data_IF_731068563510
#
_entry.id   IF_731068563510
#
_cell.length_a   1.000
_cell.length_b   1.000
_cell.length_c   1.000
_cell.angle_alpha   90.00
_cell.angle_beta   90.00
_cell.angle_gamma   90.00
#
_symmetry.space_group_name_H-M   'P 1'
#
loop_
_entity.id
_entity.type
_entity.pdbx_description
1 polymer ?
#
# COMPACT_ATOMS: atom_id res chain seq x y z
N UNK A 1 72.99 3.63 -44.95
CA UNK A 1 72.32 4.70 -45.25
C UNK A 1 70.36 3.96 -45.70
N UNK A 2 69.84 4.51 -44.41
CA UNK A 2 69.14 5.66 -44.53
C UNK A 2 68.13 5.75 -43.30
N UNK A 3 68.13 7.00 -42.52
CA UNK A 3 67.75 7.10 -41.36
C UNK A 3 65.99 7.40 -41.27
N UNK A 4 65.18 7.11 -40.26
CA UNK A 4 64.79 8.21 -39.19
C UNK A 4 63.72 7.11 -37.97
N UNK A 5 63.54 8.16 -37.17
CA UNK A 5 62.54 7.66 -35.99
C UNK A 5 61.39 7.86 -35.71
N UNK A 6 60.88 7.57 -34.85
CA UNK A 6 59.32 8.69 -34.10
C UNK A 6 58.07 7.51 -34.89
N UNK A 7 57.61 7.18 -34.03
CA UNK A 7 56.74 7.61 -32.73
C UNK A 7 56.11 6.67 -32.04
N UNK A 8 56.30 6.67 -30.35
CA UNK A 8 55.54 6.22 -29.69
C UNK A 8 54.44 6.74 -29.64
N UNK A 9 53.20 6.42 -30.15
CA UNK A 9 51.99 6.80 -29.70
C UNK A 9 51.31 5.65 -28.65
N UNK A 10 51.29 6.12 -27.45
CA UNK A 10 50.99 5.71 -26.45
C UNK A 10 49.23 6.24 -26.64
N UNK A 11 48.63 5.21 -27.24
CA UNK A 11 47.43 5.76 -27.08
C UNK A 11 46.23 5.29 -25.74
N UNK A 12 47.03 5.98 -24.99
CA UNK A 12 46.05 6.02 -23.59
C UNK A 12 44.83 6.51 -23.71
N UNK A 13 43.35 5.70 -24.61
CA UNK A 13 42.20 6.39 -24.78
C UNK A 13 41.32 5.90 -23.57
N UNK A 14 41.84 6.77 -22.24
CA UNK A 14 41.03 6.98 -21.53
C UNK A 14 39.07 6.39 -21.52
N UNK A 15 38.29 5.44 -20.90
CA UNK A 15 36.92 5.34 -21.13
C UNK A 15 36.67 5.96 -20.03
N UNK A 16 35.70 6.96 -19.97
CA UNK A 16 34.89 7.87 -19.98
C UNK A 16 33.41 7.18 -19.88
N UNK A 17 33.20 5.98 -18.62
CA UNK A 17 32.00 5.37 -18.50
C UNK A 17 31.34 6.56 -17.94
N UNK A 18 30.22 7.64 -18.76
CA UNK A 18 29.63 8.19 -18.50
C UNK A 18 28.57 7.65 -17.21
N UNK A 19 28.76 7.69 -16.20
CA UNK A 19 28.41 7.24 -14.43
C UNK A 19 27.22 8.51 -14.47
N UNK A 20 25.74 8.08 -15.51
CA UNK A 20 24.33 8.70 -15.40
C UNK A 20 23.94 8.87 -14.16
N UNK A 21 23.57 9.73 -13.24
CA UNK A 21 23.20 9.68 -12.38
C UNK A 21 21.48 8.66 -12.72
N UNK A 22 22.22 7.51 -11.39
CA UNK A 22 21.10 6.50 -11.58
C UNK A 22 20.15 7.13 -10.68
N UNK A 23 18.98 7.97 -11.07
CA UNK A 23 17.60 8.12 -10.77
C UNK A 23 16.88 7.24 -10.01
N UNK A 24 17.72 6.59 -8.51
CA UNK A 24 16.79 5.70 -7.77
C UNK A 24 15.34 6.52 -8.12
N UNK A 25 14.72 5.85 -8.95
CA UNK A 25 12.91 6.07 -8.66
C UNK A 25 12.80 5.57 -7.30
N UNK A 26 12.32 6.13 -6.51
CA UNK A 26 11.43 5.97 -5.20
C UNK A 26 10.38 4.77 -5.98
N UNK A 27 10.40 3.81 -6.19
CA UNK A 27 8.85 3.02 -6.52
C UNK A 27 8.47 2.68 -5.14
N UNK A 28 7.33 3.41 -4.51
CA UNK A 28 7.10 3.17 -3.87
C UNK A 28 6.74 1.83 -3.51
N UNK A 29 7.39 1.04 -2.72
CA UNK A 29 7.45 -0.80 -3.54
C UNK A 29 5.69 -0.53 -2.77
N UNK A 30 4.97 -1.18 -3.27
CA UNK A 30 3.49 -1.06 -3.16
C UNK A 30 3.29 -2.15 -2.12
N UNK A 31 3.22 -2.11 -0.85
CA UNK A 31 2.98 -3.30 0.57
C UNK A 31 1.70 -4.21 0.13
N UNK A 32 1.92 -5.36 0.49
CA UNK A 32 1.18 -6.36 0.12
C UNK A 32 0.17 -6.37 1.15
N UNK A 33 -1.15 -7.43 0.71
CA UNK A 33 -2.15 -7.65 2.19
C UNK A 33 -1.20 -8.18 3.00
N UNK A 34 -0.29 -9.25 2.64
CA UNK A 34 0.26 -10.41 3.55
C UNK A 34 1.41 -9.71 4.80
N UNK A 35 1.93 -8.95 3.79
CA UNK A 35 2.89 -7.70 4.82
C UNK A 35 1.83 -7.01 5.49
N UNK A 36 0.85 -6.67 5.50
CA UNK A 36 -0.05 -5.80 6.25
C UNK A 36 -0.44 -6.71 7.21
N UNK A 37 -0.75 -8.09 7.30
CA UNK A 37 -1.43 -8.93 8.26
C UNK A 37 -0.04 -9.57 9.00
N UNK A 38 0.89 -10.08 8.59
CA UNK A 38 2.09 -10.05 9.15
C UNK A 38 2.01 -9.55 10.98
N UNK A 39 1.51 -8.60 10.98
CA UNK A 39 1.50 -7.78 11.99
C UNK A 39 -0.17 -7.41 12.60
N UNK A 40 -0.94 -7.31 11.49
CA UNK A 40 -1.99 -6.94 11.82
C UNK A 40 -3.08 -7.94 12.33
N UNK A 41 -2.83 -9.53 11.99
CA UNK A 41 -3.91 -10.41 12.70
C UNK A 41 -3.43 -11.78 11.74
N UNK A 42 -2.42 -11.89 11.02
CA UNK A 42 -1.53 -13.42 10.54
C UNK A 42 -2.69 -13.72 9.25
N UNK A 43 -3.57 -13.91 9.10
CA UNK A 43 -5.23 -13.87 8.39
C UNK A 43 -6.05 -12.29 8.49
N UNK A 44 -6.81 -12.02 7.75
CA UNK A 44 -8.13 -11.16 7.48
C UNK A 44 -9.29 -11.50 8.69
N UNK A 45 -9.28 -12.80 8.53
CA UNK A 45 -10.54 -13.68 9.52
C UNK A 45 -9.80 -13.15 10.88
N UNK A 46 -8.80 -13.31 11.48
CA UNK A 46 -8.27 -12.87 12.49
C UNK A 46 -8.19 -11.57 12.71
N UNK A 47 -7.75 -10.56 11.76
CA UNK A 47 -8.05 -9.12 11.59
C UNK A 47 -9.65 -8.77 12.24
N UNK A 48 -10.67 -9.48 11.64
CA UNK A 48 -11.77 -9.37 12.24
C UNK A 48 -12.02 -9.29 13.39
N UNK A 49 -11.56 -10.88 13.59
CA UNK A 49 -11.81 -11.08 15.31
C UNK A 49 -11.58 -10.12 16.66
N UNK A 50 -10.53 -9.65 15.94
CA UNK A 50 -9.82 -8.32 16.92
C UNK A 50 -10.60 -7.93 16.94
N UNK A 51 -11.84 -7.26 16.41
CA UNK A 51 -13.20 -6.68 16.65
C UNK A 51 -12.27 -5.10 16.90
N UNK A 52 -11.72 -4.63 16.34
CA UNK A 52 -11.21 -3.35 16.31
C UNK A 52 -12.67 -1.77 15.57
N UNK A 53 -12.90 -1.56 16.78
CA UNK A 53 -14.36 -0.73 16.35
C UNK A 53 -13.54 0.78 16.06
N UNK A 54 -14.23 1.42 15.09
CA UNK A 54 -14.24 3.01 14.43
C UNK A 54 -15.57 3.60 14.84
N UNK A 55 -15.74 4.72 15.14
CA UNK A 55 -17.28 5.37 15.35
C UNK A 55 -17.69 5.57 13.88
N UNK A 56 -18.95 5.19 13.97
CA UNK A 56 -19.83 5.80 12.63
C UNK A 56 -21.24 6.52 13.28
N UNK A 57 -22.11 7.31 12.51
CA UNK A 57 -23.38 8.20 12.70
C UNK A 57 -24.04 6.98 13.56
N UNK A 58 -24.07 5.77 13.39
CA UNK A 58 -24.96 4.95 13.54
C UNK A 58 -24.58 4.43 15.47
N UNK A 59 -23.20 4.60 15.72
CA UNK A 59 -22.51 4.03 17.11
C UNK A 59 -20.95 3.20 16.42
N UNK A 60 -20.35 3.05 17.10
CA UNK A 60 -19.28 1.92 16.85
C UNK A 60 -19.49 0.95 16.35
N UNK A 61 -18.42 0.26 15.29
CA UNK A 61 -18.92 -0.51 13.72
C UNK A 61 -17.31 -1.26 13.80
N UNK A 62 -17.04 -2.46 13.67
CA UNK A 62 -15.97 -2.90 13.19
C UNK A 62 -16.05 -2.90 11.53
N UNK A 63 -15.34 -2.44 10.41
CA UNK A 63 -15.59 -1.79 8.98
C UNK A 63 -14.89 -3.49 8.45
N UNK A 64 -14.44 -3.93 8.89
CA UNK A 64 -13.75 -5.30 8.38
C UNK A 64 -15.05 -6.43 7.94
N UNK A 65 -15.85 -6.22 8.91
CA UNK A 65 -16.99 -7.26 8.52
C UNK A 65 -17.89 -7.21 7.60
N UNK A 66 -17.83 -5.82 6.86
CA UNK A 66 -18.62 -5.35 5.48
C UNK A 66 -17.87 -5.51 4.57
N UNK A 67 -16.34 -6.40 4.37
CA UNK A 67 -15.60 -6.53 3.71
C UNK A 67 -15.24 -7.86 3.29
N UNK A 68 -15.03 -8.74 2.42
CA UNK A 68 -15.53 -8.18 0.91
C UNK A 68 -16.94 -8.09 0.83
N UNK A 69 -17.68 -7.16 -0.37
CA UNK A 69 -19.08 -6.91 0.74
C UNK A 69 -19.82 -8.08 -0.46
N UNK A 70 -19.90 -8.49 -1.42
CA UNK A 70 -20.13 -9.44 -2.31
C UNK A 70 -19.01 -10.00 -3.62
N UNK A 71 -17.84 -10.10 -3.43
CA UNK A 71 -16.60 -10.58 -4.00
C UNK A 71 -16.99 -11.73 -3.87
N UNK A 72 -17.20 -12.81 -4.96
CA UNK A 72 -17.46 -14.72 -4.64
C UNK A 72 -15.85 -14.79 -4.79
N UNK A 73 -14.92 -14.42 -5.50
CA UNK A 73 -13.30 -14.94 -4.70
C UNK A 73 -12.94 -14.09 -3.26
N UNK A 74 -13.38 -13.40 -2.62
CA UNK A 74 -13.58 -13.07 -1.67
C UNK A 74 -12.53 -12.39 -0.93
N UNK A 75 -12.15 -11.46 -2.15
CA UNK A 75 -10.14 -10.80 -1.93
C UNK A 75 -10.28 -9.09 -1.46
N UNK A 76 -10.11 -8.95 0.11
CA UNK A 76 -9.74 -7.74 -0.07
C UNK A 76 -7.98 -7.87 -0.13
N UNK A 77 -7.62 -6.82 -1.51
CA UNK A 77 -6.33 -7.27 -2.01
C UNK A 77 -5.50 -6.05 -1.46
N UNK A 78 -6.35 -4.81 -1.26
CA UNK A 78 -5.31 -3.76 -0.75
C UNK A 78 -5.95 -3.25 0.26
N UNK A 79 -5.31 -3.27 1.30
CA UNK A 79 -5.36 -2.52 2.50
C UNK A 79 -5.25 -1.08 2.83
N UNK A 80 -4.52 -0.75 1.64
CA UNK A 80 -4.36 0.58 1.10
C UNK A 80 -5.40 1.42 0.94
N UNK A 81 -6.04 0.97 -0.03
CA UNK A 81 -7.88 1.79 -0.11
C UNK A 81 -8.60 2.15 0.93
N UNK A 82 -8.12 2.10 2.61
CA UNK A 82 -9.51 2.23 3.33
C UNK A 82 -7.37 2.93 4.30
N UNK A 83 -6.41 2.36 4.71
CA UNK A 83 -5.82 2.73 5.83
C UNK A 83 -4.73 3.46 4.98
N UNK A 84 -3.68 4.09 5.78
CA UNK A 84 -2.27 4.62 5.55
C UNK A 84 -1.01 3.67 6.05
N UNK A 85 0.09 3.70 5.16
CA UNK A 85 1.20 2.53 5.52
C UNK A 85 1.93 3.42 6.30
N UNK A 86 2.30 2.83 7.59
CA UNK A 86 2.79 3.38 8.67
C UNK A 86 4.21 2.82 8.04
N UNK A 87 5.11 3.82 9.38
CA UNK A 87 6.73 3.42 8.86
C UNK A 87 7.06 1.85 9.46
N UNK A 88 7.88 0.67 9.36
CA UNK A 88 7.78 -0.03 10.77
C UNK A 88 9.48 -0.45 11.23
N UNK A 89 9.79 0.08 12.45
CA UNK A 89 8.75 -0.48 13.32
C UNK A 89 7.32 1.22 13.54
N UNK A 90 6.11 1.06 14.02
CA UNK A 90 5.62 2.40 14.07
C UNK A 90 5.79 3.08 15.33
N UNK A 91 6.11 4.48 15.06
CA UNK A 91 6.34 5.28 16.06
C UNK A 91 5.55 5.23 17.04
N UNK A 92 6.78 5.22 18.60
CA UNK A 92 5.96 5.29 19.82
C UNK A 92 4.66 6.04 19.95
N UNK A 93 3.31 5.46 20.40
CA UNK A 93 2.46 5.76 20.29
C UNK A 93 1.71 6.36 19.32
N UNK A 94 1.59 5.57 18.30
CA UNK A 94 0.89 5.35 16.84
C UNK A 94 -0.29 4.70 17.03
N UNK A 95 -1.32 5.41 16.32
CA UNK A 95 -2.56 5.09 15.65
C UNK A 95 -2.72 5.48 14.91
N UNK A 96 -3.51 4.47 14.11
CA UNK A 96 -4.29 4.66 12.84
C UNK A 96 -5.13 5.70 12.89
N UNK A 97 -4.92 7.02 12.83
CA UNK A 97 -6.09 8.36 13.26
C UNK A 97 -6.67 8.18 11.33
N UNK A 98 -5.92 7.80 10.29
CA UNK A 98 -6.34 7.66 8.80
C UNK A 98 -7.43 7.07 8.03
N UNK A 99 -7.54 5.72 9.10
CA UNK A 99 -8.74 5.13 8.90
C UNK A 99 -9.79 5.33 8.61
N UNK A 100 -10.55 5.55 7.68
CA UNK A 100 -11.82 6.68 7.34
C UNK A 100 -13.11 5.38 6.82
N UNK A 101 -14.26 5.77 7.18
CA UNK A 101 -15.37 5.26 6.66
C UNK A 101 -15.83 5.56 5.39
N UNK A 102 -15.38 6.59 5.43
CA UNK A 102 -15.40 7.38 3.74
C UNK A 102 -15.88 6.70 2.46
N UNK A 103 -14.56 5.67 2.32
CA UNK A 103 -15.02 4.90 1.22
C UNK A 103 -15.98 4.05 1.58
N UNK A 104 -16.48 3.37 2.37
CA UNK A 104 -17.51 2.75 2.89
C UNK A 104 -19.02 3.51 2.43
N UNK A 105 -19.15 5.59 2.48
CA UNK A 105 -20.04 6.05 2.59
C UNK A 105 -20.06 7.13 0.98
N UNK A 106 -19.27 5.96 -0.09
CA UNK A 106 -19.94 6.27 -1.31
C UNK A 106 -21.11 5.37 -1.54
N UNK A 107 -21.24 4.47 -0.85
CA UNK A 107 -22.17 3.78 -1.59
C UNK A 107 -23.19 3.52 -0.46
N UNK A 108 -22.71 3.81 0.90
CA UNK A 108 -23.52 3.56 2.26
C UNK A 108 -23.85 5.23 2.53
N UNK A 109 -24.91 5.67 1.05
CA UNK A 109 -25.33 7.12 1.35
C UNK A 109 -26.06 8.01 1.90
N UNK A 110 -26.80 7.06 3.21
CA UNK A 110 -27.34 7.41 3.82
C UNK A 110 -26.89 7.63 5.72
N UNK A 111 -25.55 7.30 5.50
CA UNK A 111 -24.08 7.16 6.81
C UNK A 111 -24.50 5.86 7.49
N UNK A 112 -25.09 5.17 7.10
CA UNK A 112 -25.96 3.70 7.88
C UNK A 112 -25.40 2.36 7.30
N UNK A 113 -24.17 1.95 7.96
CA UNK A 113 -23.52 0.68 7.31
C UNK A 113 -24.57 -0.63 7.27
N UNK A 114 -25.39 -0.78 6.53
CA UNK A 114 -26.42 -1.75 7.05
C UNK A 114 -26.67 -2.54 5.53
N UNK A 115 -27.63 -3.57 5.57
CA UNK A 115 -27.55 -4.34 4.00
C UNK A 115 -28.28 -3.52 3.03
N UNK A 116 -28.47 -3.40 1.59
CA UNK A 116 -28.62 -2.40 0.81
C UNK A 116 -30.15 -2.72 0.14
N UNK A 117 -30.47 -3.85 0.64
CA UNK A 117 -31.76 -4.50 0.38
C UNK A 117 -32.29 -4.07 1.80
N UNK A 118 -31.65 -3.58 2.52
CA UNK A 118 -33.20 -2.89 3.44
C UNK A 118 -33.27 -1.23 3.08
N UNK A 119 -33.27 -0.88 1.76
CA UNK A 119 -33.44 0.56 1.43
C UNK A 119 -34.07 0.34 -0.03
N UNK A 120 -32.97 -0.55 -0.66
CA UNK A 120 -33.57 -0.99 -2.04
C UNK A 120 -34.33 -1.92 -2.39
N UNK A 121 -35.07 -1.77 -2.87
CA UNK A 121 -35.64 -3.24 -3.66
C UNK A 121 -35.12 -3.91 -4.53
N UNK A 122 -35.32 -5.09 -5.08
CA UNK A 122 -33.82 -5.54 -6.23
C UNK A 122 -34.55 -5.09 -7.74
#
# INVERSE_FOLDING_TARGET
MKKRPLLFFLSLILGLTFAGPVSAQNAQQQITKEQCLACHGLTFSELVNKNIQVESDTGPVNPHVFLPHNDPNGEVTECTNCHQVHTTPPPKGYKDDQASLETCYSCHHNYELKKCSSCHDK
#
